data_IF_800866979389
#
_entry.id   IF_800866979389
#
_cell.length_a   1.000
_cell.length_b   1.000
_cell.length_c   1.000
_cell.angle_alpha   90.00
_cell.angle_beta   90.00
_cell.angle_gamma   90.00
#
_symmetry.space_group_name_H-M   'P 1'
#
loop_
_entity.id
_entity.type
_entity.pdbx_description
1 polymer ?
#
# COMPACT_ATOMS: atom_id res chain seq x y z
N UNK A 1 3.65 2.13 -16.49
CA UNK A 1 4.53 0.69 -17.07
C UNK A 1 3.06 -1.02 -17.12
N UNK A 2 2.48 -1.07 -16.40
CA UNK A 2 1.03 -2.06 -16.49
C UNK A 2 0.96 -1.87 -17.61
N UNK A 3 0.33 -1.14 -18.42
CA UNK A 3 -0.39 -1.26 -19.69
C UNK A 3 0.32 -1.17 -20.59
N UNK A 4 2.37 -0.83 -20.83
CA UNK A 4 2.76 -1.26 -21.52
C UNK A 4 2.92 -2.82 -21.68
N UNK A 5 3.71 -3.09 -20.78
CA UNK A 5 3.18 -4.30 -20.73
C UNK A 5 2.37 -5.50 -20.85
N UNK A 6 1.23 -5.13 -20.56
CA UNK A 6 -0.35 -5.28 -21.34
C UNK A 6 -0.15 -5.34 -22.39
N UNK A 7 0.19 -4.48 -23.01
CA UNK A 7 0.32 -3.91 -25.24
C UNK A 7 1.01 -5.24 -25.08
N UNK A 8 2.19 -5.57 -24.61
CA UNK A 8 3.15 -6.53 -25.02
C UNK A 8 2.59 -7.78 -25.49
N UNK A 9 1.16 -8.11 -24.51
CA UNK A 9 0.84 -9.58 -24.33
C UNK A 9 -0.61 -9.73 -24.83
N UNK A 10 -0.39 -8.35 -25.88
CA UNK A 10 -1.97 -8.19 -26.97
C UNK A 10 -2.85 -8.01 -26.51
N UNK A 11 -2.75 -6.95 -24.98
CA UNK A 11 -4.21 -6.75 -24.27
C UNK A 11 -4.49 -5.57 -24.95
N UNK A 12 -5.80 -5.30 -25.31
CA UNK A 12 -6.06 -3.45 -25.46
C UNK A 12 -6.04 -3.13 -24.30
N UNK A 13 -6.28 -1.93 -24.14
CA UNK A 13 -5.98 -0.84 -22.81
C UNK A 13 -6.60 -0.26 -22.83
N UNK A 14 -7.83 0.12 -21.84
CA UNK A 14 -8.85 1.38 -21.54
C UNK A 14 -7.97 1.95 -20.17
N UNK A 15 -8.21 3.50 -19.81
CA UNK A 15 -7.61 3.92 -18.83
C UNK A 15 -9.05 5.12 -18.04
N UNK A 16 -9.23 4.87 -16.76
CA UNK A 16 -9.91 6.05 -16.07
C UNK A 16 -9.13 6.54 -15.58
N UNK A 17 -9.05 8.25 -16.17
CA UNK A 17 -8.01 9.21 -14.91
C UNK A 17 -8.45 10.58 -15.39
N UNK A 18 -8.43 11.05 -13.89
CA UNK A 18 -9.21 12.86 -14.06
C UNK A 18 -8.24 13.89 -15.10
N UNK A 19 -7.11 13.30 -15.54
CA UNK A 19 -6.36 14.34 -16.13
C UNK A 19 -6.30 13.71 -17.30
N UNK A 20 -7.11 15.06 -18.34
CA UNK A 20 -6.60 14.50 -19.77
C UNK A 20 -5.34 14.16 -20.49
N UNK A 21 -5.54 12.94 -21.54
CA UNK A 21 -4.13 12.95 -22.19
C UNK A 21 -3.06 12.56 -20.87
N UNK A 22 -3.61 11.94 -19.92
CA UNK A 22 -2.77 11.47 -19.29
C UNK A 22 -1.47 10.62 -18.93
N UNK A 23 -0.20 9.87 -18.74
CA UNK A 23 0.62 9.44 -19.04
C UNK A 23 0.43 8.13 -19.79
N UNK A 24 -0.82 7.23 -19.15
CA UNK A 24 -0.98 5.76 -19.53
C UNK A 24 -2.28 6.06 -20.56
N UNK A 25 -2.88 7.36 -20.93
CA UNK A 25 -3.73 6.95 -22.19
C UNK A 25 -2.80 7.47 -23.36
N UNK A 26 -1.61 8.21 -23.18
CA UNK A 26 -0.51 8.32 -24.43
C UNK A 26 -0.55 6.44 -24.79
N UNK A 27 -0.68 5.61 -24.40
CA UNK A 27 -0.24 4.13 -24.54
C UNK A 27 -1.26 3.49 -24.57
N UNK A 28 -2.45 3.73 -23.86
CA UNK A 28 -3.86 2.96 -23.85
C UNK A 28 -5.14 3.12 -25.37
N UNK A 29 -5.67 2.65 -25.68
CA UNK A 29 -6.22 2.66 -26.86
C UNK A 29 -7.59 3.49 -26.65
N UNK A 30 -7.95 3.78 -25.29
CA UNK A 30 -9.26 4.76 -24.86
C UNK A 30 -8.88 5.54 -23.58
N UNK A 31 -9.65 6.55 -23.08
CA UNK A 31 -9.39 7.19 -21.84
C UNK A 31 -10.81 7.49 -21.59
N UNK A 32 -11.44 7.14 -20.34
CA UNK A 32 -12.68 7.62 -19.48
C UNK A 32 -12.13 9.15 -18.72
N UNK A 33 -12.09 10.06 -19.85
CA UNK A 33 -11.33 11.45 -18.34
C UNK A 33 -12.68 11.90 -17.02
N UNK A 34 -12.45 11.28 -15.71
CA UNK A 34 -13.52 11.23 -14.49
C UNK A 34 -12.24 11.00 -13.81
N UNK A 35 -13.11 11.66 -12.58
CA UNK A 35 -12.54 11.37 -11.14
C UNK A 35 -12.88 9.77 -10.68
N UNK A 36 -11.58 9.18 -9.96
CA UNK A 36 -11.89 8.02 -9.52
C UNK A 36 -12.96 7.13 -8.71
N UNK A 37 -13.64 8.19 -8.34
CA UNK A 37 -14.62 7.72 -7.23
C UNK A 37 -16.36 8.10 -8.32
N UNK A 38 -16.03 8.06 -9.68
CA UNK A 38 -17.14 8.80 -10.50
C UNK A 38 -17.99 7.16 -10.97
N UNK A 39 -18.92 6.87 -10.15
CA UNK A 39 -19.38 5.54 -10.28
C UNK A 39 -19.75 5.41 -12.25
N UNK A 40 -20.21 6.26 -12.75
CA UNK A 40 -20.66 6.51 -14.08
C UNK A 40 -19.74 6.54 -14.85
N UNK A 41 -18.40 6.99 -14.53
CA UNK A 41 -17.38 6.74 -15.49
C UNK A 41 -16.53 5.33 -15.10
N UNK A 42 -17.00 4.73 -14.19
CA UNK A 42 -16.41 3.06 -13.80
C UNK A 42 -17.20 2.72 -14.58
N UNK A 43 -18.22 2.82 -14.89
CA UNK A 43 -19.33 1.79 -15.77
C UNK A 43 -19.34 1.80 -16.86
N UNK A 44 -18.90 2.81 -17.60
CA UNK A 44 -18.28 3.71 -18.84
C UNK A 44 -17.33 2.35 -19.31
N UNK A 45 -15.81 2.54 -18.57
CA UNK A 45 -15.01 1.65 -18.35
C UNK A 45 -15.36 0.54 -18.64
N UNK A 46 -15.82 -0.34 -17.67
CA UNK A 46 -16.35 -1.54 -17.52
C UNK A 46 -17.10 -2.16 -18.66
N UNK A 47 -18.12 -1.08 -19.69
CA UNK A 47 -18.99 -1.41 -20.23
C UNK A 47 -18.08 -1.65 -21.73
N UNK A 48 -16.38 -1.07 -21.86
CA UNK A 48 -15.69 -1.58 -22.46
C UNK A 48 -14.73 -1.95 -22.42
N UNK A 49 -14.54 -2.93 -20.92
CA UNK A 49 -13.79 -3.79 -21.22
C UNK A 49 -14.12 -5.24 -20.27
N UNK A 50 -13.31 -5.99 -20.92
CA UNK A 50 -13.50 -7.22 -20.29
C UNK A 50 -13.10 -7.88 -18.48
N UNK A 51 -11.87 -7.27 -18.05
CA UNK A 51 -11.61 -7.05 -17.03
C UNK A 51 -11.03 -5.92 -16.36
N UNK A 52 -11.45 -5.44 -14.90
CA UNK A 52 -10.69 -4.18 -14.68
C UNK A 52 -9.62 -4.28 -13.18
N UNK A 53 -8.95 -3.74 -13.66
CA UNK A 53 -7.70 -3.64 -12.99
C UNK A 53 -7.49 -1.92 -11.71
N UNK A 54 -6.66 -1.69 -10.58
CA UNK A 54 -6.34 -0.49 -10.11
C UNK A 54 -5.17 -0.06 -9.59
N UNK A 55 -4.49 0.75 -10.17
CA UNK A 55 -3.63 1.11 -9.92
C UNK A 55 -2.73 2.06 -8.65
N UNK A 56 -4.26 2.28 -8.94
CA UNK A 56 -4.40 3.68 -7.48
C UNK A 56 -5.56 3.40 -5.91
N UNK A 57 -4.76 3.45 -4.63
CA UNK A 57 -6.01 2.58 -3.45
C UNK A 57 -6.77 3.52 -3.16
N UNK A 58 -6.94 4.94 -3.73
CA UNK A 58 -8.14 5.55 -3.35
C UNK A 58 -9.34 5.41 -4.32
N UNK A 59 -9.59 4.17 -4.89
CA UNK A 59 -10.45 4.13 -5.62
C UNK A 59 -12.22 3.66 -5.43
N UNK A 60 -12.84 4.19 -5.56
CA UNK A 60 -14.30 3.72 -5.53
C UNK A 60 -14.45 2.01 -5.16
N UNK A 61 -14.36 1.63 -3.81
CA UNK A 61 -14.62 0.01 -3.84
C UNK A 61 -15.95 -0.71 -4.10
N UNK A 62 -16.44 0.43 -3.67
CA UNK A 62 -18.79 0.21 -4.24
C UNK A 62 -18.53 -0.16 -5.69
N UNK A 63 -18.12 1.24 -6.29
CA UNK A 63 -18.64 1.09 -7.50
C UNK A 63 -17.90 0.04 -8.82
N UNK A 64 -16.49 -0.32 -8.00
CA UNK A 64 -16.06 -1.53 -8.21
C UNK A 64 -16.96 -2.91 -8.35
N UNK A 65 -17.71 -2.98 -7.48
CA UNK A 65 -18.52 -3.72 -7.06
C UNK A 65 -19.90 -4.21 -7.65
N UNK A 66 -20.18 -2.77 -8.04
CA UNK A 66 -21.26 -2.64 -8.48
C UNK A 66 -21.05 -3.41 -10.49
N UNK A 67 -20.28 -3.11 -10.13
CA UNK A 67 -19.70 -3.34 -11.76
C UNK A 67 -19.30 -4.19 -12.35
N UNK A 68 -18.82 -5.33 -11.48
CA UNK A 68 -18.35 -7.14 -11.91
C UNK A 68 -19.35 -7.77 -12.75
N UNK A 69 -20.79 -7.38 -12.83
CA UNK A 69 -21.44 -7.84 -13.77
C UNK A 69 -21.19 -7.55 -15.68
N UNK A 70 -20.73 -6.87 -15.42
CA UNK A 70 -19.75 -6.16 -17.00
C UNK A 70 -19.12 -6.14 -17.13
N UNK A 71 -17.69 -6.12 -15.91
CA UNK A 71 -16.31 -6.56 -16.40
C UNK A 71 -15.57 -7.80 -14.81
N UNK A 72 -14.74 -8.55 -15.23
CA UNK A 72 -14.22 -9.26 -14.22
C UNK A 72 -13.30 -7.86 -13.65
N UNK A 73 -13.97 -8.52 -11.79
CA UNK A 73 -12.40 -7.87 -11.33
C UNK A 73 -11.86 -8.66 -10.08
N UNK A 74 -10.83 -9.55 -11.07
CA UNK A 74 -10.06 -10.19 -10.06
C UNK A 74 -9.19 -9.58 -8.98
N UNK A 75 -8.96 -9.26 -8.64
CA UNK A 75 -8.35 -8.39 -7.48
C UNK A 75 -9.73 -7.94 -6.40
N UNK A 76 -10.34 -8.29 -6.73
CA UNK A 76 -11.47 -7.62 -5.91
C UNK A 76 -11.49 -6.85 -5.07
N UNK A 77 -12.05 -6.42 -3.86
CA UNK A 77 -12.55 -4.80 -3.55
C UNK A 77 -12.26 -5.34 -1.82
N UNK A 78 -12.00 -6.53 -0.92
CA UNK A 78 -11.71 -6.65 0.32
C UNK A 78 -10.22 -6.10 0.71
N UNK A 79 -9.79 -6.62 -0.33
CA UNK A 79 -8.21 -6.29 0.15
C UNK A 79 -7.96 -4.20 -0.03
N UNK A 80 -8.56 -3.44 -0.78
CA UNK A 80 -9.22 -2.08 -0.89
C UNK A 80 -9.71 -2.08 0.14
N UNK A 81 -10.81 -2.09 0.37
CA UNK A 81 -11.32 -1.83 1.81
C UNK A 81 -10.85 -1.88 2.93
N UNK A 82 -9.78 -3.10 3.54
CA UNK A 82 -8.61 -3.25 4.40
C UNK A 82 -8.04 -2.18 4.44
N UNK A 83 -7.36 -1.90 2.98
CA UNK A 83 -5.92 -1.01 3.48
C UNK A 83 -6.38 0.19 3.06
N UNK A 84 -7.47 0.66 2.78
CA UNK A 84 -7.82 2.37 2.92
C UNK A 84 -8.51 2.78 4.51
N UNK A 85 -8.23 1.81 5.01
CA UNK A 85 -8.34 2.24 6.85
C UNK A 85 -6.98 1.92 7.49
N UNK A 86 -6.67 2.51 8.12
CA UNK A 86 -5.31 1.79 8.90
C UNK A 86 -5.61 1.35 9.99
N UNK A 87 -6.87 1.26 10.37
CA UNK A 87 -7.33 0.51 12.18
C UNK A 87 -7.72 -1.17 11.32
N UNK A 88 -8.47 -1.09 10.70
CA UNK A 88 -8.52 -2.64 9.34
C UNK A 88 -7.17 -2.87 8.92
N UNK A 89 -6.87 -2.06 8.14
CA UNK A 89 -4.99 -3.20 8.02
C UNK A 89 -4.35 -3.77 9.51
N UNK A 90 -4.35 -2.43 10.04
CA UNK A 90 -3.53 -3.11 11.19
C UNK A 90 -4.08 -4.46 11.79
N UNK A 91 -5.47 -4.09 12.02
CA UNK A 91 -6.06 -5.52 13.06
C UNK A 91 -6.11 -6.98 11.59
N UNK A 92 -5.88 -6.47 10.34
CA UNK A 92 -6.33 -7.97 9.85
C UNK A 92 -4.79 -8.57 9.54
N UNK A 93 -3.63 -7.69 9.70
CA UNK A 93 -2.11 -8.03 9.36
C UNK A 93 -2.09 -8.29 11.11
N UNK A 94 -2.42 -8.35 11.95
CA UNK A 94 -2.08 -8.88 13.43
C UNK A 94 -3.22 -10.23 13.47
N UNK A 95 -4.43 -10.02 13.47
CA UNK A 95 -5.37 -11.04 12.97
C UNK A 95 -4.63 -12.14 12.35
N UNK A 96 -3.82 -12.31 11.10
CA UNK A 96 -3.43 -13.16 10.51
C UNK A 96 -1.72 -13.55 10.97
N UNK A 97 -1.52 -13.36 12.49
CA UNK A 97 -0.32 -13.45 13.36
C UNK A 97 1.02 -12.65 12.70
N UNK A 98 0.49 -11.90 12.13
CA UNK A 98 1.94 -10.73 11.52
C UNK A 98 2.34 -9.54 12.49
N UNK A 99 3.53 -9.31 13.01
CA UNK A 99 3.75 -8.31 13.84
C UNK A 99 3.27 -6.74 12.99
N UNK A 100 2.93 -5.89 13.94
CA UNK A 100 3.12 -4.55 13.69
C UNK A 100 3.87 -3.55 15.02
N UNK A 101 3.79 -2.11 14.42
CA UNK A 101 4.01 -1.54 15.81
C UNK A 101 2.68 -1.71 16.60
N UNK A 102 2.79 -1.74 17.91
CA UNK A 102 1.90 -1.40 19.15
C UNK A 102 0.78 -0.44 18.28
N UNK A 103 -0.20 -0.68 18.24
CA UNK A 103 -1.56 0.55 17.73
C UNK A 103 -2.65 1.04 18.59
N UNK A 104 -3.14 1.56 18.51
CA UNK A 104 -4.75 1.92 19.12
C UNK A 104 -4.85 3.03 18.01
N UNK A 105 -6.32 2.84 17.88
CA UNK A 105 -7.27 3.63 17.07
C UNK A 105 -8.12 4.84 18.15
N UNK A 106 -7.70 6.24 17.40
CA UNK A 106 -8.39 6.95 18.39
C UNK A 106 -9.22 8.17 17.66
N UNK A 107 -10.53 8.64 18.02
CA UNK A 107 -11.16 9.39 17.69
C UNK A 107 -11.21 10.53 17.85
N UNK A 108 -10.24 11.23 19.25
CA UNK A 108 -10.79 12.77 19.88
C UNK A 108 -9.67 12.64 20.77
N UNK A 109 -8.84 13.74 21.08
CA UNK A 109 -7.81 14.22 21.69
C UNK A 109 -8.27 13.46 23.13
N UNK A 110 -9.13 13.07 24.25
CA UNK A 110 -8.97 12.38 25.20
C UNK A 110 -8.71 10.62 24.88
N UNK A 111 -9.21 10.13 23.61
CA UNK A 111 -8.51 9.14 23.46
C UNK A 111 -7.14 9.22 23.17
N UNK A 112 -6.66 9.97 22.36
CA UNK A 112 -5.38 9.99 21.87
C UNK A 112 -4.26 10.00 23.20
N UNK A 113 -4.69 10.86 24.46
CA UNK A 113 -3.94 10.93 26.43
C UNK A 113 -4.53 9.46 26.17
N UNK A 114 -5.10 8.86 26.60
CA UNK A 114 -5.17 7.58 27.18
C UNK A 114 -4.63 6.76 26.31
N UNK A 115 -4.34 6.63 24.85
CA UNK A 115 -3.40 6.01 24.15
C UNK A 115 -2.19 6.11 24.65
N UNK A 116 -1.38 7.02 24.52
CA UNK A 116 -0.08 7.70 25.14
C UNK A 116 0.03 7.27 26.32
N UNK A 117 -1.00 6.75 26.93
CA UNK A 117 -0.40 6.31 28.84
C UNK A 117 -0.19 4.66 28.35
N UNK A 118 -0.48 3.97 27.01
CA UNK A 118 -0.13 2.73 26.90
C UNK A 118 0.96 3.03 25.83
N UNK A 119 0.59 3.61 24.80
CA UNK A 119 1.73 3.08 23.56
C UNK A 119 3.27 3.94 24.00
N UNK A 120 3.07 5.05 24.53
CA UNK A 120 3.99 6.01 25.44
C UNK A 120 5.19 7.05 24.11
N UNK A 121 5.60 7.86 24.55
CA UNK A 121 6.30 8.98 23.33
C UNK A 121 7.85 7.73 23.33
N UNK A 122 8.39 8.11 22.22
CA UNK A 122 8.06 8.50 20.61
C UNK A 122 6.80 7.55 20.42
N UNK A 123 5.49 7.78 19.52
CA UNK A 123 4.90 7.70 18.87
C UNK A 123 4.67 8.38 17.64
N UNK A 124 3.69 7.65 16.53
CA UNK A 124 3.33 8.58 14.97
C UNK A 124 1.66 8.05 15.30
N UNK A 125 0.79 9.36 15.47
CA UNK A 125 -0.72 9.94 14.70
C UNK A 125 -0.10 9.69 13.59
N UNK A 126 -1.35 8.60 13.02
CA UNK A 126 -1.66 9.19 11.43
C UNK A 126 -3.35 9.19 11.38
N UNK A 127 -3.57 9.88 10.47
CA UNK A 127 -5.10 9.84 9.84
C UNK A 127 -5.72 8.22 9.24
N UNK A 128 -6.40 7.86 9.75
CA UNK A 128 -7.22 6.16 9.30
C UNK A 128 -7.06 6.22 7.64
N UNK A 129 -7.52 7.25 7.58
CA UNK A 129 -7.86 6.99 5.64
C UNK A 129 -7.07 8.91 5.12
N UNK A 130 -6.96 8.46 3.90
CA UNK A 130 -6.64 9.60 2.70
C UNK A 130 -5.62 9.80 2.93
N UNK A 131 -4.27 9.58 3.82
CA UNK A 131 -2.79 10.02 4.29
C UNK A 131 -1.81 9.07 3.31
N UNK A 132 -1.09 10.04 2.79
CA UNK A 132 0.11 9.63 1.37
C UNK A 132 1.22 9.69 1.83
N UNK A 133 2.22 9.53 1.50
CA UNK A 133 3.72 10.13 1.19
C UNK A 133 4.32 11.20 2.30
N UNK A 134 3.40 10.85 3.50
CA UNK A 134 3.54 11.37 4.82
C UNK A 134 2.72 12.79 5.42
N UNK A 135 1.69 12.42 4.30
CA UNK A 135 0.81 13.13 4.99
C UNK A 135 -0.30 13.09 5.42
N UNK A 136 -1.22 13.66 6.42
CA UNK A 136 -1.73 12.89 7.60
C UNK A 136 -1.11 12.50 9.13
N UNK A 137 -0.06 12.41 8.47
CA UNK A 137 0.90 11.88 9.78
C UNK A 137 1.55 13.13 10.90
N UNK A 138 1.79 12.65 12.13
CA UNK A 138 2.65 13.61 12.94
C UNK A 138 3.34 12.74 13.87
N UNK A 139 4.50 12.85 14.44
CA UNK A 139 5.36 12.48 14.88
C UNK A 139 5.49 12.55 16.51
N UNK A 140 4.65 12.00 17.38
CA UNK A 140 4.84 12.76 18.73
C UNK A 140 5.79 12.26 19.97
N UNK A 141 6.79 13.16 20.06
CA UNK A 141 8.14 12.93 20.71
C UNK A 141 7.87 13.45 22.68
N UNK A 142 6.91 14.25 22.83
CA UNK A 142 6.87 15.09 24.14
C UNK A 142 5.56 15.24 24.41
N UNK A 143 4.95 15.86 25.29
CA UNK A 143 3.29 16.74 25.50
C UNK A 143 3.95 17.81 24.58
N UNK A 144 4.99 18.40 24.44
CA UNK A 144 4.98 19.74 23.29
C UNK A 144 4.23 19.60 22.56
N UNK A 145 4.66 18.34 21.88
CA UNK A 145 4.02 17.93 20.28
C UNK A 145 2.44 17.45 20.55
N UNK A 146 1.96 16.56 20.99
CA UNK A 146 0.67 16.44 21.79
C UNK A 146 0.02 18.33 22.02
N UNK A 147 0.85 19.50 22.53
CA UNK A 147 -0.37 20.27 22.60
C UNK A 147 -0.25 20.92 21.10
N UNK A 148 0.70 20.52 20.41
CA UNK A 148 0.45 21.37 18.81
C UNK A 148 -0.93 20.38 18.14
N UNK A 149 -1.38 19.36 18.31
CA UNK A 149 -2.05 18.45 18.23
C UNK A 149 -3.57 19.04 18.65
N UNK A 150 -3.23 19.27 19.96
CA UNK A 150 -4.74 20.02 20.54
C UNK A 150 -4.92 21.38 19.84
N UNK A 151 -4.07 21.95 19.99
CA UNK A 151 -4.36 23.63 19.59
C UNK A 151 -4.95 23.63 17.94
N UNK A 152 -4.51 22.54 17.33
CA UNK A 152 -4.65 22.03 16.49
C UNK A 152 -6.05 21.71 15.78
N UNK A 153 -6.83 20.50 16.80
CA UNK A 153 -8.34 20.86 17.31
C UNK A 153 -8.93 21.86 17.28
N UNK A 154 -8.41 22.30 18.70
CA UNK A 154 -9.53 23.24 18.74
C UNK A 154 -9.41 24.54 17.64
N UNK A 155 -8.50 24.93 16.91
CA UNK A 155 -8.53 25.85 15.83
C UNK A 155 -9.83 25.51 14.91
N UNK A 156 -10.52 24.95 15.31
CA UNK A 156 -11.87 24.79 14.00
C UNK A 156 -11.69 23.27 12.99
N UNK A 157 -10.67 22.43 13.00
CA UNK A 157 -10.23 21.41 12.35
C UNK A 157 -10.85 20.16 12.48
N UNK A 158 -10.81 20.35 13.95
CA UNK A 158 -11.67 19.20 14.89
C UNK A 158 -10.53 18.41 14.63
N UNK A 159 -10.87 16.81 15.33
CA UNK A 159 -9.87 15.69 15.39
C UNK A 159 -10.42 14.69 14.43
N UNK A 160 -9.50 14.34 13.62
CA UNK A 160 -10.02 13.64 12.35
C UNK A 160 -9.85 11.72 12.87
N UNK A 161 -10.68 10.90 12.62
CA UNK A 161 -10.24 9.50 13.59
C UNK A 161 -9.11 9.29 12.92
N UNK A 162 -8.30 8.73 13.48
CA UNK A 162 -6.63 8.70 13.28
C UNK A 162 -6.43 7.16 13.98
N UNK A 163 -5.15 6.56 13.94
CA UNK A 163 -4.54 5.73 14.62
C UNK A 163 -2.85 5.85 15.20
N UNK A 164 -3.27 6.05 16.11
CA UNK A 164 -1.50 6.31 17.07
C UNK A 164 -0.93 4.84 16.83
N UNK A 165 0.21 4.96 16.52
CA UNK A 165 1.30 3.56 16.70
C UNK A 165 2.64 4.07 17.40
N UNK A 166 3.40 2.76 18.15
CA UNK A 166 4.16 3.05 18.21
C UNK A 166 5.84 3.31 17.67
N UNK A 167 6.42 3.84 17.96
CA UNK A 167 7.65 4.36 17.50
C UNK A 167 8.78 3.05 17.26
N UNK A 168 8.85 2.54 15.96
CA UNK A 168 9.43 1.48 15.61
C UNK A 168 10.99 2.20 15.76
N UNK A 169 12.17 1.65 15.66
CA UNK A 169 13.66 2.26 15.74
C UNK A 169 14.33 0.88 15.04
N UNK A 170 13.61 1.09 14.05
CA UNK A 170 14.24 -0.04 13.08
C UNK A 170 16.04 0.74 12.55
N UNK A 171 16.67 -0.81 11.68
CA UNK A 171 17.57 -0.65 11.13
C UNK A 171 17.81 0.09 9.79
N UNK A 172 16.58 -0.53 8.90
CA UNK A 172 16.24 -0.04 7.60
C UNK A 172 14.90 -0.06 7.42
N UNK A 173 13.86 0.27 5.97
CA UNK A 173 13.12 -0.14 5.63
C UNK A 173 13.08 -1.21 4.51
N UNK A 174 12.38 -2.09 4.30
CA UNK A 174 12.37 -2.96 3.78
C UNK A 174 10.62 -2.76 2.97
N UNK A 175 10.72 -4.06 1.64
CA UNK A 175 9.83 -4.31 1.67
C UNK A 175 9.74 -5.76 0.80
N UNK A 176 8.48 -6.43 0.41
CA UNK A 176 8.62 -7.77 -0.20
C UNK A 176 7.02 -7.52 -1.13
N UNK A 177 7.35 -7.87 -2.02
CA UNK A 177 5.92 -8.06 -2.92
C UNK A 177 5.93 -9.72 -2.86
N UNK A 178 4.34 -9.78 -3.26
CA UNK A 178 3.89 -11.18 -3.73
C UNK A 178 2.58 -10.85 -4.36
N UNK A 179 2.78 -12.35 -5.72
CA UNK A 179 1.66 -11.93 -6.68
C UNK A 179 1.08 -13.65 -6.29
N UNK A 180 -0.11 -13.02 -7.08
CA UNK A 180 -1.39 -14.50 -6.71
C UNK A 180 -2.21 -14.44 -7.56
N UNK A 181 -2.93 -15.86 -7.77
CA UNK A 181 -4.03 -16.01 -8.54
C UNK A 181 -5.34 -16.43 -8.11
N UNK A 182 -5.43 -16.24 -6.35
CA UNK A 182 -6.67 -16.73 -5.65
C UNK A 182 -6.02 -17.99 -5.15
N UNK A 183 -4.81 -18.54 -5.80
CA UNK A 183 -4.59 -20.62 -4.95
C UNK A 183 -3.23 -20.19 -5.12
N UNK A 184 -2.20 -19.69 -5.96
CA UNK A 184 -0.79 -20.23 -5.90
C UNK A 184 -0.67 -18.52 -5.43
N UNK A 185 0.35 -18.71 -4.76
CA UNK A 185 0.86 -17.22 -4.31
C UNK A 185 2.89 -17.21 -5.10
N UNK A 186 3.22 -16.36 -4.93
CA UNK A 186 4.76 -16.20 -5.43
C UNK A 186 5.16 -15.44 -5.18
N UNK A 187 5.99 -14.92 -3.60
CA UNK A 187 7.19 -13.90 -3.79
C UNK A 187 8.20 -13.31 -4.55
N UNK A 188 8.28 -11.99 -4.78
CA UNK A 188 9.68 -11.20 -5.23
C UNK A 188 10.91 -11.13 -4.15
N UNK A 189 11.98 -11.39 -4.41
CA UNK A 189 13.25 -11.18 -3.68
C UNK A 189 12.68 -9.71 -2.54
N UNK A 190 12.80 -9.87 -0.98
CA UNK A 190 12.78 -8.74 0.03
C UNK A 190 14.33 -7.88 -0.42
N UNK A 191 13.39 -6.18 -0.62
CA UNK A 191 13.97 -5.37 -1.02
C UNK A 191 14.68 -4.19 0.00
N UNK A 192 15.59 -3.54 -0.17
CA UNK A 192 15.87 -2.65 0.66
C UNK A 192 15.14 -1.17 0.09
N UNK A 193 14.41 -0.56 0.82
CA UNK A 193 14.26 0.92 0.91
C UNK A 193 14.44 2.44 1.45
N UNK A 194 15.09 3.50 0.87
CA UNK A 194 15.54 4.36 1.23
C UNK A 194 14.74 5.81 1.13
N UNK A 195 14.02 5.95 1.87
CA UNK A 195 12.96 7.40 1.98
C UNK A 195 13.84 8.75 2.02
N UNK A 196 13.06 9.79 1.31
CA UNK A 196 13.85 11.01 1.90
C UNK A 196 12.75 11.62 1.68
N UNK A 197 12.55 12.36 2.78
CA UNK A 197 10.85 13.14 2.96
C UNK A 197 9.66 12.58 3.03
N UNK A 198 10.06 11.37 3.30
CA UNK A 198 8.92 9.99 3.25
C UNK A 198 8.45 9.90 1.56
N UNK A 199 9.04 10.18 0.56
CA UNK A 199 9.56 9.68 -0.64
C UNK A 199 10.29 8.69 -0.85
N UNK A 200 9.71 7.17 -1.50
CA UNK A 200 10.78 6.57 -1.74
C UNK A 200 11.94 7.08 -3.04
N UNK A 201 13.29 6.83 -2.68
CA UNK A 201 14.03 7.61 -3.41
C UNK A 201 14.67 6.20 -4.01
N UNK A 202 15.32 5.66 -3.38
CA UNK A 202 16.16 4.33 -4.12
C UNK A 202 15.64 3.10 -3.28
N UNK A 203 15.38 1.81 -3.89
CA UNK A 203 15.17 0.72 -3.61
C UNK A 203 16.39 -0.30 -4.73
N UNK A 204 17.26 -0.77 -3.47
CA UNK A 204 18.17 -2.07 -3.77
C UNK A 204 17.83 -3.33 -3.45
N UNK A 205 17.74 -4.13 -4.39
CA UNK A 205 17.26 -5.63 -5.21
C UNK A 205 18.37 -6.06 -5.31
N UNK A 206 18.53 -7.87 -4.28
CA UNK A 206 17.95 -7.94 -3.56
C UNK A 206 18.59 -6.95 -2.45
N UNK A 207 17.78 -6.87 -1.27
CA UNK A 207 18.29 -6.83 0.19
C UNK A 207 19.42 -7.49 0.49
N UNK A 208 20.57 -7.02 1.09
CA UNK A 208 21.30 -7.55 2.37
C UNK A 208 20.81 -7.87 3.46
N UNK A 209 20.47 -8.91 3.66
CA UNK A 209 19.99 -9.42 4.66
C UNK A 209 20.22 -10.88 5.34
N UNK A 210 19.63 -11.16 6.71
CA UNK A 210 20.64 -12.63 7.04
C UNK A 210 18.81 -13.31 6.21
N UNK A 211 18.93 -14.72 6.46
CA UNK A 211 18.43 -16.29 6.01
C UNK A 211 16.78 -15.74 6.55
N UNK A 212 17.51 -15.49 7.83
CA UNK A 212 16.30 -15.39 8.87
C UNK A 212 15.40 -14.55 8.55
N UNK A 213 15.74 -13.20 8.22
CA UNK A 213 14.98 -12.15 7.67
C UNK A 213 14.49 -12.13 6.33
N UNK A 214 14.97 -12.77 5.74
CA UNK A 214 14.70 -12.96 4.18
C UNK A 214 13.36 -14.45 4.51
N UNK A 215 13.76 -15.45 4.87
CA UNK A 215 12.57 -16.29 5.63
C UNK A 215 11.10 -16.08 5.98
N UNK A 216 11.68 -14.91 7.46
CA UNK A 216 10.02 -14.03 7.83
C UNK A 216 9.54 -13.48 7.32
N UNK A 217 10.43 -12.26 6.28
CA UNK A 217 9.64 -11.90 5.45
C UNK A 217 9.44 -12.18 4.29
N UNK A 218 9.20 -13.70 3.69
CA UNK A 218 8.70 -14.77 2.62
C UNK A 218 7.22 -15.06 3.26
N UNK A 219 7.36 -15.74 4.70
CA UNK A 219 6.08 -16.34 5.36
C UNK A 219 5.28 -15.41 5.75
N UNK A 220 5.72 -13.92 6.64
CA UNK A 220 4.70 -13.36 6.05
C UNK A 220 3.94 -12.89 5.25
N UNK A 221 4.73 -12.50 4.29
CA UNK A 221 3.97 -12.23 2.82
C UNK A 221 3.26 -13.66 2.16
N UNK A 222 3.41 -14.56 2.55
CA UNK A 222 2.75 -15.56 2.12
C UNK A 222 1.29 -15.83 2.95
N UNK A 223 1.43 -15.70 4.02
CA UNK A 223 0.22 -15.43 5.31
C UNK A 223 -1.02 -14.10 4.61
N UNK A 224 -0.14 -13.20 4.46
CA UNK A 224 -0.92 -12.48 4.38
C UNK A 224 -1.81 -12.63 2.95
N UNK A 225 -1.43 -12.84 1.81
CA UNK A 225 -1.78 -12.83 0.54
C UNK A 225 -2.73 -14.22 0.54
N UNK A 226 -2.49 -15.47 1.39
CA UNK A 226 -3.59 -16.39 2.24
C UNK A 226 -4.58 -15.60 2.44
N UNK A 227 -4.77 -14.90 3.39
CA UNK A 227 -5.71 -14.11 4.45
C UNK A 227 -6.37 -13.59 2.94
N UNK A 228 -5.81 -12.34 1.91
CA UNK A 228 -6.97 -12.19 1.41
C UNK A 228 -7.18 -12.94 -0.03
N UNK A 229 -7.01 -14.11 -0.06
CA UNK A 229 -7.27 -15.09 -1.59
C UNK A 229 -6.28 -14.32 -2.63
N UNK A 230 -5.39 -13.36 -2.53
CA UNK A 230 -5.01 -12.60 -3.36
C UNK A 230 -4.90 -13.34 -4.86
N UNK A 231 -5.85 -12.05 -5.24
CA UNK A 231 -5.89 -12.31 -6.95
C UNK A 231 -5.38 -10.75 -7.54
N UNK A 232 -4.24 -10.86 -7.63
CA UNK A 232 -3.49 -9.58 -8.48
C UNK A 232 -1.79 -9.59 -7.92
N UNK A 233 -1.21 -8.25 -7.32
CA UNK A 233 -0.51 -8.09 -6.34
C UNK A 233 -0.43 -7.31 -5.31
N UNK A 234 0.73 -7.83 -4.23
CA UNK A 234 0.20 -7.03 -2.96
C UNK A 234 2.02 -6.67 -2.98
N UNK A 235 1.96 -5.20 -2.18
CA UNK A 235 3.42 -4.50 -1.74
C UNK A 235 3.28 -4.65 -0.09
N UNK A 236 3.79 -4.97 0.22
CA UNK A 236 4.25 -5.10 1.93
C UNK A 236 5.04 -4.56 2.47
N UNK A 237 5.09 -3.06 3.22
CA UNK A 237 5.99 -2.36 3.63
C UNK A 237 6.75 -2.68 5.30
N UNK A 238 8.15 -3.19 5.51
CA UNK A 238 8.55 -3.61 6.34
C UNK A 238 9.76 -2.60 6.93
N UNK A 239 9.43 -3.06 8.21
CA UNK A 239 10.69 -2.05 9.14
C UNK A 239 11.35 -3.70 9.45
N UNK A 240 12.72 -3.70 9.08
CA UNK A 240 13.67 -4.99 9.95
C UNK A 240 15.06 -3.97 10.79
N UNK A 241 14.20 -4.48 12.34
CA UNK A 241 15.16 -3.73 13.47
C UNK A 241 16.22 -4.36 13.89
N UNK A 242 16.87 -3.46 14.42
CA UNK A 242 18.67 -3.82 14.62
C UNK A 242 18.95 -5.64 15.36
N UNK A 243 17.76 -6.16 15.89
CA UNK A 243 17.63 -7.01 16.61
C UNK A 243 16.93 -8.13 15.40
N UNK A 244 16.97 -7.88 14.17
CA UNK A 244 16.49 -8.58 12.66
C UNK A 244 15.15 -9.47 13.34
N UNK A 245 14.80 -8.39 13.97
CA UNK A 245 12.67 -8.91 13.65
C UNK A 245 12.02 -7.97 12.55
N UNK A 246 11.35 -8.72 12.16
CA UNK A 246 10.44 -8.01 10.35
C UNK A 246 9.33 -7.56 11.13
N UNK A 247 8.94 -6.11 11.09
CA UNK A 247 7.83 -5.71 11.21
C UNK A 247 6.62 -5.07 10.12
N UNK A 248 5.43 -5.40 9.83
CA UNK A 248 4.64 -4.79 9.48
C UNK A 248 4.48 -3.39 9.40
N UNK A 249 5.05 -2.42 8.12
CA UNK A 249 4.20 -0.80 7.99
C UNK A 249 3.18 -0.56 7.80
N UNK A 250 2.87 -1.07 6.22
CA UNK A 250 1.51 -1.02 5.82
C UNK A 250 1.21 -1.68 4.11
N UNK A 251 0.28 -2.20 4.12
CA UNK A 251 0.42 -3.03 2.74
C UNK A 251 -0.47 -1.93 1.31
N UNK A 252 0.16 -2.05 0.24
CA UNK A 252 -0.11 -1.36 -1.03
C UNK A 252 -0.87 -2.34 -1.64
N UNK A 253 -2.21 -2.49 -2.31
CA UNK A 253 -3.24 -3.21 -2.74
C UNK A 253 -2.87 -3.14 -4.38
N UNK A 254 -2.08 -2.67 -5.03
CA UNK A 254 -1.46 -2.10 -5.89
C UNK A 254 -0.30 -2.70 -6.49
N UNK A 255 0.61 -2.55 -7.98
CA UNK A 255 1.64 -2.18 -8.29
C UNK A 255 2.72 -0.61 -7.11
N UNK A 256 3.83 -1.24 -6.98
CA UNK A 256 4.14 -0.24 -5.73
C UNK A 256 5.99 0.46 -6.11
N UNK A 257 6.33 1.39 -6.01
CA UNK A 257 7.53 1.91 -6.51
C UNK A 257 8.49 1.16 -6.16
N UNK A 258 8.53 0.39 -5.03
CA UNK A 258 9.44 -0.55 -4.50
C UNK A 258 9.50 -1.82 -5.06
N UNK A 259 8.98 -2.36 -6.20
CA UNK A 259 8.73 -2.98 -6.78
C UNK A 259 8.89 -3.18 -8.10
N UNK A 260 9.66 -1.53 -8.86
CA UNK A 260 9.81 -1.02 -10.43
C UNK A 260 10.82 -1.76 -10.73
N UNK A 261 11.69 -2.22 -9.97
CA UNK A 261 13.04 -3.26 -10.29
C UNK A 261 12.15 -4.49 -11.35
N UNK A 262 11.38 -4.75 -11.02
CA UNK A 262 10.99 -6.46 -11.75
C UNK A 262 10.45 -6.27 -12.66
N UNK A 263 10.57 -5.05 -13.44
CA UNK A 263 9.98 -4.65 -15.12
C UNK A 263 11.28 -4.64 -15.71
N UNK A 264 12.46 -4.47 -15.33
CA UNK A 264 14.10 -4.25 -15.63
C UNK A 264 14.81 -5.66 -15.41
N UNK A 265 14.27 -6.13 -14.81
CA UNK A 265 14.87 -7.84 -14.23
C UNK A 265 14.32 -8.91 -14.92
N UNK A 266 12.86 -8.66 -15.48
CA UNK A 266 12.37 -9.92 -16.04
C UNK A 266 12.00 -9.56 -18.00
N UNK A 267 13.19 -9.02 -18.08
CA UNK A 267 13.60 -9.00 -19.49
C UNK A 267 14.33 -9.82 -19.91
N UNK A 268 14.31 -10.28 -21.28
CA UNK A 268 15.22 -11.44 -21.26
C UNK A 268 16.76 -11.32 -21.51
N UNK A 269 17.86 -12.04 -20.82
CA UNK A 269 19.17 -11.53 -20.26
C UNK A 269 19.95 -11.21 -21.82
N UNK A 270 20.07 -9.54 -20.96
CA UNK A 270 21.01 -9.20 -22.17
C UNK A 270 22.24 -9.72 -23.10
N UNK A 271 23.14 -9.98 -24.39
CA UNK A 271 23.84 -10.22 -24.33
C UNK A 271 25.06 -9.70 -23.41
N UNK A 272 24.97 -8.55 -22.49
CA UNK A 272 26.16 -8.33 -21.34
C UNK A 272 26.24 -9.35 -20.15
N UNK A 273 25.02 -10.04 -20.07
CA UNK A 273 24.72 -10.43 -18.66
C UNK A 273 24.71 -12.07 -18.65
N UNK A 274 25.45 -12.73 -19.67
CA UNK A 274 26.38 -14.03 -20.11
C UNK A 274 27.48 -13.86 -20.06
N UNK A 275 28.11 -13.20 -19.55
CA UNK A 275 29.65 -12.71 -18.98
C UNK A 275 30.45 -13.24 -17.75
#
# INVERSE_FOLDING_TARGET
MMALSARYMGFRIGVLDPTPDCPTAQVADFQVTAEYDDITAIRELAEKSDVLTYEFENVNADAIDEVRALAAAPQGTDLLRVTQDRVNEKQFINDHGTPTAPWKAVNSVEELDSALDEIHYPAVLKTRSGGYDGHGQTVLKSDADLEKVRARADRGGGFPPSILEGFVDFAFEASILVAGNGKDYVTFPIVRNEHRNNILHMTIAPAEVSEAVAKEAHELALRLAQGFELAGILAIELFVTKDERVIVNELAPRPHNSGHYTCLLYTSPSPRDTR
#
